data_IF_836019270314
#
_entry.id   IF_836019270314
#
_cell.length_a   1.000
_cell.length_b   1.000
_cell.length_c   1.000
_cell.angle_alpha   90.00
_cell.angle_beta   90.00
_cell.angle_gamma   90.00
#
_symmetry.space_group_name_H-M   'P 1'
#
loop_
_entity.id
_entity.type
_entity.pdbx_description
1 polymer ?
#
# COMPACT_ATOMS: atom_id res chain seq x y z
N UNK A 1 9.51 -4.11 -8.95
CA UNK A 1 10.15 -5.05 -8.32
C UNK A 1 11.37 -5.53 -8.21
N UNK A 2 11.66 -5.99 -9.55
CA UNK A 2 13.04 -6.49 -9.96
C UNK A 2 14.46 -5.26 -9.57
N UNK A 3 13.98 -3.89 -9.94
CA UNK A 3 14.74 -2.64 -9.59
C UNK A 3 15.25 -3.03 -7.71
N UNK A 4 14.82 -3.28 -7.02
CA UNK A 4 14.59 -3.58 -5.56
C UNK A 4 15.76 -4.27 -5.25
N UNK A 5 16.10 -5.07 -6.38
CA UNK A 5 16.58 -6.71 -5.67
C UNK A 5 17.99 -6.67 -6.83
N UNK A 6 18.14 -6.24 -7.64
CA UNK A 6 18.82 -6.48 -8.96
C UNK A 6 20.21 -6.42 -8.44
N UNK A 7 20.69 -5.53 -7.39
CA UNK A 7 22.18 -5.93 -7.13
C UNK A 7 22.41 -6.37 -6.17
N UNK A 8 21.74 -7.39 -5.95
CA UNK A 8 21.44 -8.55 -4.74
C UNK A 8 22.07 -9.79 -5.35
N UNK A 9 22.69 -10.35 -4.37
CA UNK A 9 23.10 -12.06 -4.49
C UNK A 9 21.38 -13.01 -5.37
N UNK A 10 20.54 -12.86 -5.10
CA UNK A 10 19.24 -13.60 -5.45
C UNK A 10 19.23 -13.34 -6.88
N UNK A 11 19.65 -12.04 -7.51
CA UNK A 11 19.77 -11.85 -8.62
C UNK A 11 20.55 -11.61 -9.56
N UNK A 12 21.95 -12.54 -9.63
CA UNK A 12 22.98 -12.59 -9.75
C UNK A 12 23.49 -13.93 -10.70
N UNK A 13 23.37 -13.75 -12.00
CA UNK A 13 23.47 -14.91 -13.10
C UNK A 13 24.37 -16.21 -12.64
N UNK A 14 25.63 -15.97 -12.17
CA UNK A 14 26.60 -16.22 -11.71
C UNK A 14 25.99 -17.47 -10.74
N UNK A 15 25.07 -17.05 -9.79
CA UNK A 15 24.88 -17.69 -8.54
C UNK A 15 24.29 -19.28 -9.41
N UNK A 16 23.18 -19.16 -10.48
CA UNK A 16 22.52 -20.18 -10.88
C UNK A 16 23.90 -21.34 -11.13
N UNK A 17 25.21 -20.82 -12.16
CA UNK A 17 26.41 -21.33 -12.85
C UNK A 17 26.89 -22.25 -11.67
N UNK A 18 26.81 -21.52 -10.25
CA UNK A 18 27.52 -22.31 -8.99
C UNK A 18 26.58 -23.47 -8.34
N UNK A 19 25.68 -23.43 -8.34
CA UNK A 19 25.02 -24.30 -8.57
C UNK A 19 25.07 -25.55 -9.40
N UNK A 20 24.37 -25.06 -10.80
CA UNK A 20 24.85 -26.69 -11.21
C UNK A 20 26.09 -27.02 -11.58
N UNK A 21 27.16 -26.47 -11.22
CA UNK A 21 28.37 -26.71 -10.89
C UNK A 21 28.49 -28.04 -9.25
N UNK A 22 27.88 -27.51 -8.46
CA UNK A 22 28.26 -27.94 -7.86
C UNK A 22 26.97 -29.61 -7.48
N UNK A 23 26.17 -29.09 -7.91
CA UNK A 23 25.43 -30.76 -8.33
C UNK A 23 25.69 -31.26 -9.35
N UNK A 24 27.00 -30.98 -9.79
CA UNK A 24 27.78 -31.61 -10.54
C UNK A 24 28.63 -32.77 -10.21
N UNK A 25 29.47 -31.61 -9.30
CA UNK A 25 30.34 -32.56 -8.68
C UNK A 25 29.48 -33.13 -7.42
N UNK A 26 28.54 -33.53 -6.81
CA UNK A 26 27.53 -33.97 -5.94
C UNK A 26 27.33 -35.52 -7.04
N UNK A 27 27.10 -35.76 -8.75
CA UNK A 27 27.14 -36.50 -8.80
C UNK A 27 28.27 -37.46 -9.91
N UNK A 28 29.42 -36.72 -9.49
CA UNK A 28 30.54 -37.20 -9.19
C UNK A 28 31.09 -38.11 -8.29
N UNK A 29 30.60 -37.52 -6.94
CA UNK A 29 31.14 -37.83 -5.79
C UNK A 29 32.14 -37.38 -5.23
N UNK A 30 32.16 -35.86 -5.86
CA UNK A 30 33.64 -34.93 -5.29
C UNK A 30 32.83 -34.18 -4.22
N UNK A 31 31.61 -33.79 -3.88
CA UNK A 31 30.82 -33.22 -3.10
C UNK A 31 29.96 -33.80 -2.50
N UNK A 32 29.68 -33.60 -1.41
CA UNK A 32 28.78 -34.39 -0.23
C UNK A 32 27.53 -33.46 -0.05
N UNK A 33 26.65 -34.19 -0.61
CA UNK A 33 25.32 -33.33 -0.72
C UNK A 33 24.73 -33.18 0.37
N UNK A 34 24.55 -33.29 1.91
CA UNK A 34 24.89 -32.58 2.95
C UNK A 34 25.24 -30.77 3.61
N UNK A 35 26.84 -31.45 2.96
CA UNK A 35 27.08 -30.04 2.48
C UNK A 35 26.59 -29.05 1.94
N UNK A 36 25.54 -29.80 0.54
CA UNK A 36 25.38 -28.43 -0.30
C UNK A 36 24.38 -28.09 -0.07
N UNK A 37 23.54 -28.76 0.71
CA UNK A 37 22.20 -28.59 1.33
C UNK A 37 21.98 -27.52 2.10
N UNK A 38 23.17 -27.91 3.73
CA UNK A 38 23.82 -26.64 4.48
C UNK A 38 23.87 -25.44 3.91
N UNK A 39 24.40 -25.43 2.69
CA UNK A 39 24.92 -24.13 2.12
C UNK A 39 23.57 -23.64 1.52
N UNK A 40 22.62 -24.66 1.11
CA UNK A 40 21.46 -23.60 0.43
C UNK A 40 20.76 -23.23 1.83
N UNK A 41 20.71 -23.67 2.49
CA UNK A 41 19.80 -23.09 4.01
C UNK A 41 20.41 -22.05 4.50
N UNK A 42 21.97 -21.76 4.73
CA UNK A 42 22.34 -20.56 4.67
C UNK A 42 22.38 -19.38 3.60
N UNK A 43 22.35 -20.10 2.35
CA UNK A 43 21.69 -19.01 1.27
C UNK A 43 20.73 -18.55 1.53
N UNK A 44 19.45 -19.27 1.76
CA UNK A 44 18.39 -18.75 1.85
C UNK A 44 17.58 -17.84 3.02
N UNK A 45 18.83 -18.28 4.24
CA UNK A 45 18.63 -17.41 5.40
C UNK A 45 19.74 -15.78 5.19
N UNK A 46 20.70 -15.63 4.20
CA UNK A 46 21.26 -14.54 4.14
C UNK A 46 20.37 -13.65 2.99
N UNK A 47 19.62 -13.74 2.08
CA UNK A 47 18.82 -13.86 1.26
C UNK A 47 17.62 -12.93 2.09
N UNK A 48 17.11 -13.61 2.75
CA UNK A 48 16.02 -13.34 3.66
C UNK A 48 16.30 -12.23 4.75
N UNK A 49 17.45 -12.19 5.17
CA UNK A 49 18.25 -11.29 5.95
C UNK A 49 18.20 -9.83 4.89
N UNK A 50 18.91 -10.14 3.60
CA UNK A 50 18.64 -8.70 3.24
C UNK A 50 17.43 -8.24 2.61
N UNK A 51 16.81 -9.31 2.15
CA UNK A 51 15.42 -8.57 1.99
C UNK A 51 14.51 -7.93 2.86
N UNK A 52 14.38 -8.11 3.94
CA UNK A 52 14.30 -7.54 5.38
C UNK A 52 14.62 -6.17 5.38
N UNK A 53 16.06 -6.49 5.26
CA UNK A 53 16.91 -5.02 5.63
C UNK A 53 16.50 -3.53 4.64
N UNK A 54 15.91 -4.47 3.00
CA UNK A 54 15.50 -3.46 2.53
C UNK A 54 14.54 -2.30 2.84
N UNK A 55 14.93 -1.16 3.35
CA UNK A 55 13.90 0.31 3.27
C UNK A 55 13.44 0.34 1.79
N UNK A 56 12.18 0.07 1.86
CA UNK A 56 11.58 0.38 0.27
C UNK A 56 11.52 2.24 0.30
N UNK A 57 12.60 2.94 -0.47
CA UNK A 57 12.49 4.23 -0.15
C UNK A 57 11.45 4.64 -1.05
N UNK A 58 10.19 5.12 -0.74
CA UNK A 58 9.11 5.22 -0.48
C UNK A 58 7.74 5.38 0.27
N UNK A 59 8.54 4.60 1.48
CA UNK A 59 7.75 5.05 2.86
C UNK A 59 8.05 6.54 3.07
N UNK A 60 8.78 7.03 2.50
CA UNK A 60 9.86 8.62 3.05
C UNK A 60 9.06 9.13 3.72
N UNK A 61 8.48 9.66 4.44
CA UNK A 61 7.98 10.47 5.87
C UNK A 61 7.34 11.59 5.76
N UNK A 62 6.22 11.38 4.74
CA UNK A 62 5.37 12.42 4.35
C UNK A 62 4.59 12.94 5.75
N UNK A 63 4.88 13.83 6.08
CA UNK A 63 3.82 14.57 7.44
C UNK A 63 3.28 14.05 7.87
N UNK A 64 3.21 13.30 8.86
CA UNK A 64 2.46 12.13 9.49
C UNK A 64 1.30 12.97 10.41
N UNK A 65 -0.17 12.71 10.49
CA UNK A 65 -0.78 13.52 11.07
C UNK A 65 -1.48 12.35 12.54
N UNK A 66 -2.44 12.45 13.54
CA UNK A 66 -2.36 11.93 14.08
C UNK A 66 -3.48 11.01 13.49
N UNK A 67 -3.46 9.83 14.11
CA UNK A 67 -4.92 9.26 13.81
C UNK A 67 -5.88 9.46 14.78
N UNK A 68 -7.07 9.73 14.29
CA UNK A 68 -8.37 10.42 14.53
C UNK A 68 -9.04 9.21 16.55
N UNK A 69 -8.46 7.53 15.52
CA UNK A 69 -9.37 7.17 16.34
C UNK A 69 -8.31 6.87 17.69
N UNK A 70 -6.94 6.40 17.33
CA UNK A 70 -5.80 6.57 18.87
C UNK A 70 -4.87 7.51 18.73
N UNK A 71 -4.82 8.34 18.25
CA UNK A 71 -3.60 9.13 18.25
C UNK A 71 -2.40 8.82 17.97
N UNK A 72 -2.29 7.87 17.32
CA UNK A 72 -0.98 7.53 16.72
C UNK A 72 -0.64 7.75 15.23
N UNK A 73 0.37 7.61 15.48
CA UNK A 73 1.11 7.87 13.87
C UNK A 73 0.51 7.46 12.94
N UNK A 74 -0.15 8.46 11.32
CA UNK A 74 -0.52 7.69 10.39
C UNK A 74 0.55 8.57 9.23
N UNK A 75 0.82 7.07 8.40
CA UNK A 75 1.94 7.25 7.52
C UNK A 75 0.96 7.07 6.08
N UNK A 76 1.30 8.47 4.82
CA UNK A 76 0.64 8.63 3.92
C UNK A 76 1.84 7.45 2.97
N UNK A 77 1.26 6.65 2.30
CA UNK A 77 1.59 5.97 1.64
C UNK A 77 1.00 6.36 -0.15
N UNK A 78 1.59 6.29 -1.14
CA UNK A 78 1.49 6.27 -2.39
C UNK A 78 -0.18 5.84 -2.73
N UNK A 79 -0.55 4.87 -2.45
CA UNK A 79 -2.05 4.33 -2.56
C UNK A 79 -2.85 4.26 -1.15
N UNK A 80 -2.20 4.85 0.47
CA UNK A 80 -2.97 4.07 1.27
C UNK A 80 -2.47 5.46 1.85
N UNK A 81 -3.61 5.82 2.96
CA UNK A 81 -3.14 6.38 4.56
C UNK A 81 -3.25 5.44 5.36
N UNK A 82 -2.16 5.13 6.49
CA UNK A 82 -2.18 4.27 7.94
C UNK A 82 -2.18 4.39 8.96
N UNK A 83 -2.12 4.08 9.85
CA UNK A 83 -2.41 4.09 11.15
C UNK A 83 -1.23 3.11 11.25
N UNK A 84 0.00 3.82 11.88
CA UNK A 84 0.93 2.94 12.77
C UNK A 84 0.64 2.15 13.72
N UNK A 85 -0.30 2.37 14.50
CA UNK A 85 -0.58 1.33 15.78
C UNK A 85 -1.04 -0.26 15.20
N UNK A 86 -0.75 -1.03 15.35
CA UNK A 86 -1.40 -2.47 15.03
C UNK A 86 -2.54 -2.72 15.44
N UNK A 87 -2.89 -1.99 16.63
CA UNK A 87 -3.85 -2.39 17.11
C UNK A 87 -5.77 -1.82 16.77
N UNK A 88 -5.22 0.02 16.16
CA UNK A 88 -5.74 0.60 15.82
C UNK A 88 -6.82 0.17 14.24
N UNK A 89 -5.79 -0.45 13.23
CA UNK A 89 -6.57 -0.93 12.29
C UNK A 89 -6.98 0.17 10.81
N UNK A 90 -6.54 1.79 11.11
CA UNK A 90 -7.20 2.54 10.48
C UNK A 90 -6.45 2.78 8.67
N UNK A 91 -7.26 2.66 7.83
CA UNK A 91 -6.86 2.66 6.77
C UNK A 91 -7.38 3.37 5.81
N UNK A 92 -7.16 4.35 4.49
CA UNK A 92 -7.59 5.15 3.77
C UNK A 92 -7.33 5.25 2.46
N UNK A 93 -7.86 4.28 1.55
CA UNK A 93 -7.56 4.30 0.29
C UNK A 93 -6.97 6.12 -0.10
N UNK A 94 -6.10 5.90 -1.23
CA UNK A 94 -6.04 7.14 -1.45
C UNK A 94 -6.89 7.68 -2.74
N UNK A 95 -7.01 6.18 -3.84
CA UNK A 95 -8.40 6.75 -4.31
C UNK A 95 -9.58 6.48 -4.26
N UNK A 96 -10.33 7.31 -4.25
CA UNK A 96 -11.65 7.08 -3.93
C UNK A 96 -12.88 7.56 -4.73
N UNK A 97 -13.51 7.00 -5.73
CA UNK A 97 -14.52 7.35 -6.61
C UNK A 97 -13.83 7.50 -7.84
N UNK A 98 -12.51 7.12 -8.14
CA UNK A 98 -12.04 7.17 -9.56
C UNK A 98 -10.97 8.74 -9.48
N UNK A 99 -11.00 9.37 -8.02
CA UNK A 99 -9.89 10.55 -7.52
C UNK A 99 -9.09 9.86 -6.48
N UNK A 100 -8.20 10.66 -7.26
CA UNK A 100 -6.93 10.09 -5.76
C UNK A 100 -7.01 11.43 -5.12
N UNK A 101 -6.63 11.35 -3.81
CA UNK A 101 -6.68 12.41 -2.88
C UNK A 101 -5.40 13.16 -2.35
N UNK A 102 -5.02 14.41 -2.57
CA UNK A 102 -4.05 15.07 -2.21
C UNK A 102 -3.55 14.83 -1.06
N UNK A 103 -2.15 14.69 -0.52
CA UNK A 103 -1.88 14.21 0.60
C UNK A 103 -2.39 15.64 2.00
N UNK A 104 -2.53 16.76 1.12
CA UNK A 104 -3.80 18.38 2.29
C UNK A 104 -4.89 17.59 2.71
N UNK A 105 -5.49 16.84 1.30
CA UNK A 105 -6.66 16.38 1.43
C UNK A 105 -7.22 15.25 2.48
N UNK A 106 -5.71 14.42 2.73
CA UNK A 106 -5.32 13.39 3.85
C UNK A 106 -5.33 13.95 4.89
N UNK A 107 -4.61 14.87 4.79
CA UNK A 107 -3.71 15.55 6.48
C UNK A 107 -5.16 16.15 7.07
N UNK A 108 -6.51 16.37 5.90
CA UNK A 108 -7.64 17.55 6.56
C UNK A 108 -8.49 16.32 7.31
N UNK A 109 -8.19 14.76 6.36
CA UNK A 109 -9.18 14.09 6.82
C UNK A 109 -9.18 13.51 8.29
N UNK A 110 -7.69 13.11 8.22
CA UNK A 110 -7.03 12.71 9.65
C UNK A 110 -7.51 13.73 10.65
N UNK A 111 -6.96 15.02 10.68
CA UNK A 111 -6.48 16.04 11.42
C UNK A 111 -8.42 16.44 11.99
N UNK A 112 -8.93 17.00 11.17
CA UNK A 112 -10.38 17.88 11.36
C UNK A 112 -11.64 16.57 11.28
N UNK A 113 -11.16 15.03 10.56
CA UNK A 113 -12.37 14.08 10.53
C UNK A 113 -13.21 14.34 9.36
N UNK A 114 -12.94 15.12 8.48
CA UNK A 114 -13.27 15.57 6.75
C UNK A 114 -12.23 16.56 6.13
N UNK A 115 -12.37 15.87 4.37
CA UNK A 115 -11.84 17.03 3.53
C UNK A 115 -12.77 18.26 3.32
N UNK A 116 -12.11 19.16 2.50
CA UNK A 116 -12.59 19.99 2.09
C UNK A 116 -13.37 19.34 0.90
N UNK A 117 -14.25 20.01 -0.08
CA UNK A 117 -15.07 19.86 -0.99
C UNK A 117 -14.34 19.12 -2.16
N UNK A 118 -13.81 18.02 -2.39
CA UNK A 118 -13.44 17.58 -3.76
C UNK A 118 -14.32 17.16 -4.79
N UNK A 119 -14.11 17.93 -5.96
CA UNK A 119 -14.47 17.94 -7.52
C UNK A 119 -14.58 16.95 -8.24
N UNK A 120 -15.28 16.45 -8.92
CA UNK A 120 -15.65 15.04 -9.84
C UNK A 120 -15.07 13.84 -9.74
N UNK A 121 -16.18 12.97 -8.19
CA UNK A 121 -16.04 12.15 -8.23
C UNK A 121 -16.84 11.02 -9.29
N UNK A 122 -16.74 10.03 -9.46
CA UNK A 122 -17.11 9.79 -10.36
C UNK A 122 -18.24 8.64 -9.97
N UNK A 123 -19.48 8.84 -10.72
CA UNK A 123 -20.57 8.10 -10.18
C UNK A 123 -20.49 6.71 -10.81
N UNK A 124 -21.76 5.65 -10.22
CA UNK A 124 -21.10 4.35 -10.61
C UNK A 124 -22.93 3.92 -11.84
N UNK A 125 -23.44 5.15 -12.25
CA UNK A 125 -24.22 5.53 -12.62
C UNK A 125 -23.86 5.93 -14.28
N UNK A 126 -22.62 6.34 -14.38
CA UNK A 126 -22.20 7.79 -15.19
C UNK A 126 -22.03 8.96 -14.82
N UNK A 127 -21.66 9.93 -14.86
CA UNK A 127 -20.70 11.08 -14.98
C UNK A 127 -20.13 11.57 -13.36
N UNK A 128 -20.11 12.81 -12.80
CA UNK A 128 -19.51 13.23 -11.92
C UNK A 128 -20.06 13.89 -10.49
N UNK A 129 -19.50 13.65 -9.35
CA UNK A 129 -20.06 14.61 -8.56
C UNK A 129 -19.08 15.51 -7.57
N UNK A 130 -19.50 16.23 -6.92
CA UNK A 130 -18.49 16.85 -5.87
C UNK A 130 -18.94 16.59 -4.25
N UNK A 131 -18.11 16.19 -3.67
CA UNK A 131 -18.49 15.63 -2.10
C UNK A 131 -17.23 16.25 -1.17
N UNK A 132 -17.19 16.33 -0.39
CA UNK A 132 -16.40 15.87 1.16
C UNK A 132 -16.05 14.49 1.20
N UNK A 133 -15.37 14.03 2.06
CA UNK A 133 -15.10 13.22 2.30
C UNK A 133 -15.12 13.27 3.89
N UNK A 134 -15.21 12.69 4.84
CA UNK A 134 -15.65 12.37 6.07
C UNK A 134 -15.64 11.06 6.67
N UNK A 135 -15.32 11.09 7.84
CA UNK A 135 -15.14 9.69 8.32
C UNK A 135 -16.97 9.37 9.53
N UNK A 136 -17.16 8.32 8.94
CA UNK A 136 -18.28 7.98 10.18
C UNK A 136 -18.12 7.41 11.42
N UNK A 137 -18.91 6.90 12.12
CA UNK A 137 -19.26 6.47 13.45
C UNK A 137 -18.08 5.04 13.74
N UNK A 138 -17.70 4.60 12.95
CA UNK A 138 -17.10 3.72 12.83
C UNK A 138 -15.36 3.55 12.09
N UNK A 139 -15.41 5.06 11.57
CA UNK A 139 -14.30 5.64 11.06
C UNK A 139 -13.81 5.13 9.35
N UNK A 140 -15.20 4.45 8.74
CA UNK A 140 -15.05 4.57 7.50
C UNK A 140 -15.28 5.90 6.72
N UNK A 141 -14.67 6.04 5.41
CA UNK A 141 -14.81 7.19 4.38
C UNK A 141 -16.33 7.09 3.83
N UNK A 142 -17.18 8.53 4.47
CA UNK A 142 -18.82 8.31 3.57
C UNK A 142 -18.48 9.84 2.69
N UNK A 143 -19.53 9.99 1.58
CA UNK A 143 -19.38 11.01 1.32
C UNK A 143 -20.25 12.15 1.81
N UNK A 144 -20.03 13.17 2.59
CA UNK A 144 -20.89 14.28 2.82
C UNK A 144 -21.07 15.45 1.26
N UNK A 145 -22.10 15.79 1.05
CA UNK A 145 -22.26 16.31 0.07
C UNK A 145 -22.92 18.31 0.56
N UNK A 146 -22.23 19.01 0.28
CA UNK A 146 -22.90 20.26 0.92
C UNK A 146 -24.03 20.81 0.77
N UNK A 147 -24.35 21.26 1.76
CA UNK A 147 -25.79 21.55 1.98
C UNK A 147 -25.88 22.76 1.84
N UNK A 148 -26.38 23.07 0.13
CA UNK A 148 -27.19 24.25 -0.38
C UNK A 148 -28.09 24.12 -1.95
N UNK A 149 -28.84 24.39 -1.95
CA UNK A 149 -30.28 24.51 -3.17
C UNK A 149 -30.50 23.92 -3.92
N UNK A 150 -31.47 23.11 -4.26
CA UNK A 150 -32.51 21.95 -5.53
C UNK A 150 -32.18 22.71 -6.72
N UNK A 151 -31.04 21.64 -6.84
CA UNK A 151 -30.57 22.33 -8.66
C UNK A 151 -30.94 20.74 -9.14
N UNK A 152 -32.10 20.70 -9.75
CA UNK A 152 -32.15 19.68 -10.60
C UNK A 152 -32.57 17.83 -10.38
N UNK A 153 -33.74 17.51 -9.73
CA UNK A 153 -34.24 16.03 -9.28
C UNK A 153 -34.34 15.85 -10.77
N UNK A 154 -33.46 14.77 -11.16
CA UNK A 154 -33.17 14.08 -12.33
C UNK A 154 -34.59 12.92 -11.51
N UNK A 155 -35.56 12.88 -12.39
CA UNK A 155 -36.61 11.70 -12.06
C UNK A 155 -36.10 10.85 -13.21
N UNK A 156 -36.35 9.27 -13.04
CA UNK A 156 -36.10 7.89 -13.55
C UNK A 156 -36.78 7.09 -12.91
N UNK A 157 -37.46 6.84 -12.58
CA UNK A 157 -38.64 5.63 -12.64
C UNK A 157 -38.09 4.56 -11.61
N UNK A 158 -39.02 4.22 -10.61
CA UNK A 158 -39.62 2.84 -10.16
C UNK A 158 -39.85 1.86 -11.31
N UNK A 159 -39.62 0.81 -11.40
CA UNK A 159 -40.16 -0.33 -12.17
C UNK A 159 -40.86 -0.71 -11.03
N UNK A 160 -42.33 -1.13 -11.64
CA UNK A 160 -43.36 -1.71 -11.00
C UNK A 160 -43.26 -3.74 -10.94
#
# INVERSE_FOLDING_TARGET
MYLAVKDKKIADVSMTGEWESALNKIALGEMDADTFHKGIEVYAAQITTELLSISIEGASNRAGCKCPKCSGQVVFYPKVAKCQNPDCGLMVFRSIAGKDLTDAQLSDLFGKGKTGLVKGFNKKAGGTFDAAIAFDSEYKTVFEFPKNKPGNAGKGKKRK
#
